data_IF_142840869538
#
_entry.id   IF_142840869538
#
_cell.length_a   1.000
_cell.length_b   1.000
_cell.length_c   1.000
_cell.angle_alpha   90.00
_cell.angle_beta   90.00
_cell.angle_gamma   90.00
#
_symmetry.space_group_name_H-M   'P 1'
#
loop_
_entity.id
_entity.type
_entity.pdbx_description
1 polymer ?
#
# COMPACT_ATOMS: atom_id res chain seq x y z
N UNK A 1 -20.48 0.06 7.86
CA UNK A 1 -19.68 0.72 8.32
C UNK A 1 -18.48 -0.09 9.33
N UNK A 2 -18.93 -1.26 10.48
CA UNK A 2 -17.77 -1.85 10.84
C UNK A 2 -17.30 -2.55 10.20
N UNK A 3 -18.06 -3.34 9.21
CA UNK A 3 -17.28 -4.68 8.37
C UNK A 3 -16.39 -3.96 7.64
N UNK A 4 -16.60 -2.68 6.90
CA UNK A 4 -15.73 -1.88 5.54
C UNK A 4 -14.55 -1.87 6.28
N UNK A 5 -14.92 -0.74 7.55
CA UNK A 5 -13.49 -0.55 8.29
C UNK A 5 -12.70 -1.56 8.34
N UNK A 6 -13.55 -2.46 8.95
CA UNK A 6 -12.21 -3.76 9.32
C UNK A 6 -12.09 -4.70 8.03
N UNK A 7 -12.50 -4.39 6.76
CA UNK A 7 -11.77 -4.88 5.71
C UNK A 7 -10.88 -4.15 4.93
N UNK A 8 -10.99 -2.94 5.48
CA UNK A 8 -9.93 -1.76 5.01
C UNK A 8 -8.91 -1.83 5.72
N UNK A 9 -8.75 -2.50 7.10
CA UNK A 9 -7.74 -2.88 7.78
C UNK A 9 -7.26 -3.47 7.55
N UNK A 10 -7.82 -5.18 6.94
CA UNK A 10 -7.08 -6.01 6.61
C UNK A 10 -6.59 -5.78 5.46
N UNK A 11 -6.69 -5.10 4.47
CA UNK A 11 -6.67 -4.99 2.88
C UNK A 11 -5.10 -4.11 2.93
N UNK A 12 -5.41 -2.92 4.24
CA UNK A 12 -3.97 -2.08 4.48
C UNK A 12 -2.71 -3.00 5.10
N UNK A 13 -3.12 -3.93 5.39
CA UNK A 13 -2.16 -4.98 6.10
C UNK A 13 -1.38 -5.77 4.88
N UNK A 14 -2.75 -6.31 4.71
CA UNK A 14 -2.23 -7.41 3.18
C UNK A 14 -1.15 -6.77 2.37
N UNK A 15 -1.61 -5.40 1.93
CA UNK A 15 -0.98 -4.32 0.74
C UNK A 15 0.46 -4.13 1.48
N UNK A 16 0.50 -4.16 3.01
CA UNK A 16 2.26 -3.82 3.12
C UNK A 16 2.95 -5.03 3.54
N UNK A 17 2.26 -6.22 3.85
CA UNK A 17 2.32 -7.49 4.02
C UNK A 17 3.16 -7.87 2.42
N UNK A 18 2.15 -7.86 1.33
CA UNK A 18 2.60 -8.16 0.04
C UNK A 18 3.77 -7.43 -0.52
N UNK A 19 3.30 -6.02 -0.39
CA UNK A 19 4.91 -4.91 -1.11
C UNK A 19 5.75 -5.51 -0.06
N UNK A 20 6.24 -5.26 1.07
CA UNK A 20 7.18 -5.67 1.50
C UNK A 20 7.97 -6.81 1.38
N UNK A 21 6.84 -8.43 0.97
CA UNK A 21 7.38 -9.52 0.90
C UNK A 21 7.80 -9.58 -0.77
N UNK A 22 7.48 -8.53 -1.70
CA UNK A 22 7.69 -9.20 -2.78
C UNK A 22 8.89 -8.12 -2.98
N UNK A 23 9.23 -7.07 -2.10
CA UNK A 23 10.70 -6.55 -2.25
C UNK A 23 11.71 -7.23 -1.70
N UNK A 24 11.51 -7.90 -0.71
CA UNK A 24 12.07 -9.38 -0.38
C UNK A 24 12.72 -10.27 -1.57
N UNK A 25 11.30 -10.88 -1.90
CA UNK A 25 11.57 -11.77 -2.91
C UNK A 25 11.88 -11.56 -4.54
N UNK A 26 11.79 -9.74 -4.61
CA UNK A 26 12.95 -9.36 -5.83
C UNK A 26 13.97 -9.22 -5.50
N UNK A 27 14.87 -9.07 -4.33
CA UNK A 27 16.24 -8.78 -4.17
C UNK A 27 16.88 -10.70 -3.93
N UNK A 28 15.66 -11.48 -3.65
CA UNK A 28 16.49 -13.22 -3.67
C UNK A 28 16.72 -13.58 -5.39
N UNK A 29 15.34 -12.70 -6.19
CA UNK A 29 15.74 -13.33 -7.14
C UNK A 29 17.01 -12.56 -8.14
N UNK A 30 17.17 -11.66 -8.24
CA UNK A 30 18.37 -11.15 -8.21
C UNK A 30 19.76 -11.55 -8.10
N UNK A 31 19.42 -12.34 -6.63
CA UNK A 31 20.70 -12.96 -6.16
C UNK A 31 21.04 -14.07 -6.74
N UNK A 32 19.61 -15.22 -6.35
CA UNK A 32 19.88 -16.71 -6.56
C UNK A 32 18.85 -17.00 -8.18
N UNK A 33 18.87 -16.20 -9.05
CA UNK A 33 18.76 -16.48 -10.28
C UNK A 33 19.17 -15.68 -11.28
N UNK A 34 19.06 -14.39 -11.15
CA UNK A 34 20.26 -13.58 -12.24
C UNK A 34 21.11 -13.87 -11.87
N UNK A 35 22.36 -14.04 -10.72
CA UNK A 35 23.69 -14.12 -10.27
C UNK A 35 24.52 -13.54 -10.91
N UNK A 36 25.55 -13.85 -11.68
CA UNK A 36 26.37 -12.57 -12.40
C UNK A 36 25.95 -12.45 -13.87
N UNK A 37 24.98 -12.77 -14.13
CA UNK A 37 24.33 -12.61 -16.04
C UNK A 37 23.77 -11.05 -15.86
N UNK A 38 24.24 -10.61 -17.17
CA UNK A 38 24.10 -9.33 -17.31
C UNK A 38 22.16 -8.89 -17.12
N UNK A 39 22.46 -7.74 -15.91
CA UNK A 39 20.44 -7.56 -15.77
C UNK A 39 20.32 -6.90 -17.16
N UNK A 40 19.06 -7.54 -17.62
CA UNK A 40 18.80 -6.54 -19.12
C UNK A 40 17.51 -5.61 -18.55
N UNK A 41 17.26 -4.71 -18.86
CA UNK A 41 16.31 -3.72 -18.50
C UNK A 41 15.87 -3.17 -17.09
N UNK A 42 16.84 -2.93 -16.04
CA UNK A 42 17.03 -2.98 -14.31
C UNK A 42 16.03 -1.75 -14.49
N UNK A 43 15.80 -0.25 -15.15
CA UNK A 43 15.04 0.24 -14.53
C UNK A 43 13.65 -0.24 -14.41
N UNK A 44 12.82 -1.25 -15.03
CA UNK A 44 11.61 -1.84 -14.41
C UNK A 44 11.27 -2.65 -13.15
N UNK A 45 13.03 -2.90 -12.78
CA UNK A 45 13.27 -2.91 -11.27
C UNK A 45 12.82 -2.22 -10.11
N UNK A 46 13.38 -0.99 -10.38
CA UNK A 46 14.11 0.48 -9.82
C UNK A 46 12.43 0.65 -9.59
N UNK A 47 12.06 1.09 -10.93
CA UNK A 47 10.22 1.26 -10.80
C UNK A 47 9.77 0.94 -10.05
N UNK A 48 9.68 -0.74 -10.07
CA UNK A 48 8.94 -1.65 -9.23
C UNK A 48 8.95 -1.35 -7.87
N UNK A 49 10.28 -1.21 -7.62
CA UNK A 49 10.81 -0.99 -6.21
C UNK A 49 10.21 0.15 -5.57
N UNK A 50 10.53 1.53 -6.21
CA UNK A 50 9.68 2.50 -5.91
C UNK A 50 8.64 2.78 -5.88
N UNK A 51 7.89 2.16 -6.90
CA UNK A 51 5.98 1.73 -6.86
C UNK A 51 5.72 1.02 -5.30
N UNK A 52 6.12 0.12 -4.93
CA UNK A 52 6.31 -0.26 -3.88
C UNK A 52 6.38 0.53 -2.60
N UNK A 53 7.42 1.24 -2.65
CA UNK A 53 7.86 2.00 -1.70
C UNK A 53 7.18 3.26 -1.28
N UNK A 54 6.29 3.72 -2.15
CA UNK A 54 5.54 4.57 -2.26
C UNK A 54 4.20 3.87 -1.98
N UNK A 55 3.82 2.76 -2.54
CA UNK A 55 2.29 2.08 -1.76
C UNK A 55 2.58 1.97 -0.03
N UNK A 56 3.58 1.23 0.07
CA UNK A 56 3.69 1.16 1.11
C UNK A 56 3.54 2.89 2.39
N UNK A 57 4.36 3.37 2.03
CA UNK A 57 4.48 5.21 2.18
C UNK A 57 2.70 5.48 2.64
N UNK A 58 2.25 5.16 1.48
CA UNK A 58 0.44 6.03 1.73
C UNK A 58 -0.20 4.32 2.70
N UNK A 59 -0.37 3.35 2.32
CA UNK A 59 -0.80 2.50 3.44
C UNK A 59 -0.34 3.04 4.86
N UNK A 60 0.85 3.38 5.52
CA UNK A 60 1.45 3.44 6.81
C UNK A 60 0.73 5.04 6.84
N UNK A 61 0.77 6.11 5.86
CA UNK A 61 -0.44 7.50 5.80
C UNK A 61 -1.82 7.40 5.99
N UNK A 62 -2.35 6.04 5.59
CA UNK A 62 -3.61 5.46 5.92
C UNK A 62 -4.13 5.18 7.04
N UNK A 63 -3.29 4.13 7.87
CA UNK A 63 -3.28 3.84 9.22
C UNK A 63 -3.28 4.87 10.07
N UNK A 64 -2.33 5.58 10.09
CA UNK A 64 -1.84 6.84 10.63
C UNK A 64 -3.40 7.95 10.74
N UNK A 65 -3.91 8.35 9.50
CA UNK A 65 -4.89 8.94 9.90
C UNK A 65 -6.46 8.04 9.88
N UNK A 66 -6.28 6.82 9.52
CA UNK A 66 -7.57 5.91 10.36
C UNK A 66 -7.68 6.09 11.69
N UNK A 67 -6.55 6.05 12.23
CA UNK A 67 -6.19 6.38 13.79
C UNK A 67 -6.80 7.73 14.08
N UNK A 68 -6.62 8.92 13.59
CA UNK A 68 -7.09 9.72 13.52
C UNK A 68 -8.56 10.14 13.67
N UNK A 69 -9.00 9.83 12.41
CA UNK A 69 -10.64 9.59 12.42
C UNK A 69 -11.13 9.24 13.36
N UNK A 70 -10.68 7.94 13.92
CA UNK A 70 -11.09 7.21 15.34
C UNK A 70 -11.32 8.13 16.25
N UNK A 71 -10.14 8.91 16.61
CA UNK A 71 -10.08 10.06 17.78
C UNK A 71 -11.49 10.66 17.63
N UNK A 72 -11.44 11.43 16.16
CA UNK A 72 -12.24 12.24 15.55
C UNK A 72 -13.65 11.94 15.92
N UNK A 73 -14.24 10.56 15.28
CA UNK A 73 -15.14 9.91 15.89
C UNK A 73 -15.45 10.18 17.38
N UNK A 74 -15.19 9.63 17.97
CA UNK A 74 -15.29 9.65 19.61
C UNK A 74 -15.72 10.76 20.31
N UNK A 75 -15.11 12.25 19.71
CA UNK A 75 -15.19 13.45 20.07
C UNK A 75 -16.39 13.92 19.48
N UNK A 76 -16.83 13.30 18.47
CA UNK A 76 -18.27 12.99 17.59
C UNK A 76 -19.49 12.82 18.54
N UNK A 77 -18.90 11.64 18.86
CA UNK A 77 -19.99 10.92 19.84
C UNK A 77 -20.17 11.45 21.30
N UNK A 78 -19.27 12.11 21.76
CA UNK A 78 -19.22 12.77 23.11
C UNK A 78 -19.83 13.63 23.20
N UNK A 79 -19.79 14.85 21.86
CA UNK A 79 -20.54 16.50 21.64
C UNK A 79 -22.08 15.95 21.07
N UNK A 80 -22.95 14.54 20.94
CA UNK A 80 -23.68 14.44 20.04
C UNK A 80 -24.33 15.06 18.60
N UNK A 81 -22.88 15.06 18.36
CA UNK A 81 -22.89 15.13 16.65
C UNK A 81 -22.42 14.47 15.60
N UNK A 82 -22.40 13.16 16.08
CA UNK A 82 -22.11 11.89 15.26
C UNK A 82 -22.79 11.79 14.35
N UNK A 83 -24.44 12.07 14.25
CA UNK A 83 -25.96 11.72 13.59
C UNK A 83 -25.74 13.19 12.10
N UNK A 84 -24.60 14.45 12.81
CA UNK A 84 -25.34 15.70 12.28
C UNK A 84 -23.88 15.97 11.45
N UNK A 85 -23.27 14.92 11.40
CA UNK A 85 -21.29 15.17 11.32
C UNK A 85 -21.27 13.63 10.48
N UNK A 86 -20.23 13.82 9.35
CA UNK A 86 -19.76 12.58 9.02
C UNK A 86 -18.56 12.21 10.02
N UNK A 87 -18.64 10.48 10.30
CA UNK A 87 -17.75 9.98 11.12
C UNK A 87 -16.94 10.65 10.51
N UNK A 88 -15.13 10.96 12.33
CA UNK A 88 -14.16 11.12 11.42
C UNK A 88 -13.48 12.24 10.69
N UNK A 89 -14.77 12.69 10.38
CA UNK A 89 -14.46 14.00 9.08
C UNK A 89 -13.55 13.78 7.92
N UNK A 90 -12.76 14.73 7.73
CA UNK A 90 -11.83 15.15 6.74
C UNK A 90 -10.60 13.97 6.48
N UNK A 91 -10.29 13.69 7.82
CA UNK A 91 -9.20 12.34 8.44
C UNK A 91 -10.05 10.86 7.35
N UNK A 92 -11.25 10.60 7.40
CA UNK A 92 -11.75 9.40 6.82
C UNK A 92 -11.43 9.94 5.13
N UNK A 93 -11.88 10.83 4.54
CA UNK A 93 -11.62 10.86 3.23
C UNK A 93 -10.75 10.79 2.32
N UNK A 94 -9.56 11.37 3.57
CA UNK A 94 -7.61 11.07 3.14
C UNK A 94 -7.75 9.36 3.30
N UNK A 95 -8.32 8.70 4.74
CA UNK A 95 -7.79 7.26 4.56
C UNK A 95 -7.89 6.87 3.55
N UNK A 96 -9.27 6.55 3.01
CA UNK A 96 -9.69 6.16 1.76
C UNK A 96 -8.65 6.82 0.54
N UNK A 97 -8.42 8.33 0.27
CA UNK A 97 -7.80 8.21 -0.37
C UNK A 97 -6.45 7.42 -0.82
N UNK A 98 -5.48 7.41 0.05
CA UNK A 98 -4.56 6.94 0.35
C UNK A 98 -4.37 5.97 0.01
N UNK A 99 -5.54 4.22 0.39
CA UNK A 99 -5.89 3.24 0.46
C UNK A 99 -6.09 3.06 -0.99
N UNK A 100 -6.58 4.17 -2.05
CA UNK A 100 -6.83 3.77 -3.30
C UNK A 100 -5.94 3.88 -4.13
N UNK A 101 -4.76 4.71 -3.42
CA UNK A 101 -3.49 5.39 -4.23
C UNK A 101 -1.80 4.34 -4.14
N UNK A 102 -2.53 3.39 -2.70
CA UNK A 102 -1.48 2.05 -2.26
C UNK A 102 -1.94 1.01 -3.32
N UNK A 103 -3.29 0.80 -3.29
CA UNK A 103 -3.65 -0.25 -4.27
C UNK A 103 -3.29 0.07 -5.87
N UNK A 104 -3.45 1.07 -6.09
CA UNK A 104 -3.00 1.51 -7.33
C UNK A 104 -1.20 1.48 -7.56
N UNK A 105 -0.53 1.91 -6.60
CA UNK A 105 0.86 1.63 -6.64
C UNK A 105 1.47 0.28 -6.42
N UNK A 106 0.89 -0.43 -5.76
CA UNK A 106 0.58 -1.57 -5.76
C UNK A 106 1.10 -2.32 -6.75
N UNK A 107 -0.18 -1.97 -7.39
CA UNK A 107 -0.38 -2.78 -8.64
C UNK A 107 0.53 -2.77 -10.01
N UNK A 108 0.98 -1.04 -9.80
CA UNK A 108 2.27 -0.83 -10.70
C UNK A 108 3.12 -1.83 -10.84
N UNK A 109 3.77 -1.56 -9.31
CA UNK A 109 5.05 -2.63 -9.10
C UNK A 109 4.85 -3.83 -9.72
N UNK A 110 3.55 -4.38 -9.23
CA UNK A 110 3.23 -6.16 -9.39
C UNK A 110 3.51 -6.49 -11.20
N UNK A 111 3.08 -5.14 -12.06
CA UNK A 111 3.33 -5.63 -13.38
C UNK A 111 4.94 -5.19 -14.04
N UNK A 112 5.28 -4.21 -12.98
CA UNK A 112 6.80 -3.86 -13.66
C UNK A 112 7.56 -4.77 -13.05
N UNK A 113 7.56 -5.36 -12.09
CA UNK A 113 8.71 -6.52 -11.33
C UNK A 113 8.48 -7.71 -12.46
N UNK A 114 7.17 -7.83 -13.27
CA UNK A 114 6.92 -9.22 -14.11
C UNK A 114 7.42 -8.75 -15.11
N UNK A 115 7.53 -8.18 -15.74
CA UNK A 115 7.97 -7.57 -17.23
C UNK A 115 9.22 -7.73 -16.80
N UNK A 116 10.38 -7.04 -16.03
CA UNK A 116 11.43 -7.26 -15.31
C UNK A 116 11.84 -9.04 -15.51
N UNK A 117 11.03 -9.85 -14.59
CA UNK A 117 11.31 -11.08 -14.53
C UNK A 117 11.37 -11.95 -16.05
N UNK A 118 10.48 -11.14 -16.95
CA UNK A 118 9.90 -11.68 -18.37
C UNK A 118 11.64 -11.60 -19.45
N UNK A 119 12.26 -10.95 -19.15
CA UNK A 119 13.29 -10.25 -20.26
C UNK A 119 14.23 -10.97 -19.06
N UNK A 120 15.08 -10.91 -18.00
CA UNK A 120 15.80 -11.81 -17.35
C UNK A 120 15.40 -13.16 -16.51
N UNK A 121 14.30 -13.65 -17.01
CA UNK A 121 13.82 -15.17 -17.18
C UNK A 121 14.64 -15.84 -18.92
N UNK A 122 15.83 -15.94 -19.09
CA UNK A 122 15.93 -17.08 -19.77
C UNK A 122 15.97 -18.34 -20.26
#
# INVERSE_FOLDING_TARGET
MAAEQKAQEEYDKNVLYLSGGSLGLSFTFIREIIGTNPVLYSHYLIIAWIAWGISISFVLFSLWMSSNALRKTLLQINEGKIYNQTPGGIYSWFTKAFNLFSGLFFFIGVVTISIFVFYNLG
#
